data_IF_704677414417
#
_entry.id   IF_704677414417
#
_cell.length_a   1.000
_cell.length_b   1.000
_cell.length_c   1.000
_cell.angle_alpha   90.00
_cell.angle_beta   90.00
_cell.angle_gamma   90.00
#
_symmetry.space_group_name_H-M   'P 1'
#
loop_
_entity.id
_entity.type
_entity.pdbx_description
1 polymer ?
#
# COMPACT_ATOMS: atom_id res chain seq x y z
N UNK A 1 -25.17 -2.88 15.49
CA UNK A 1 -23.81 -2.15 15.82
C UNK A 1 -23.29 -0.77 15.07
N UNK A 2 -23.89 0.53 16.37
CA UNK A 2 -22.93 1.38 16.09
C UNK A 2 -21.36 1.87 15.35
N UNK A 3 -21.71 2.19 14.40
CA UNK A 3 -20.07 2.09 13.64
C UNK A 3 -20.27 3.71 14.48
N UNK A 4 -18.62 3.83 15.27
CA UNK A 4 -18.65 5.05 16.00
C UNK A 4 -17.59 5.30 14.92
N UNK A 5 -18.20 6.23 14.37
CA UNK A 5 -16.94 7.29 13.21
C UNK A 5 -15.58 7.25 13.73
N UNK A 6 -14.73 6.49 12.75
CA UNK A 6 -13.15 6.66 13.45
C UNK A 6 -13.26 8.03 12.68
N UNK A 7 -12.81 9.20 13.59
CA UNK A 7 -12.62 10.28 13.08
C UNK A 7 -10.80 10.70 13.44
N UNK A 8 -10.01 10.75 12.12
CA UNK A 8 -9.11 11.21 12.95
C UNK A 8 -8.26 11.78 13.13
N UNK A 9 -7.44 11.50 14.13
CA UNK A 9 -6.46 12.36 15.25
C UNK A 9 -6.56 13.84 14.64
N UNK A 10 -5.81 15.26 16.18
CA UNK A 10 -5.60 15.99 15.59
C UNK A 10 -4.31 16.14 14.38
N UNK A 11 -3.40 14.76 14.79
CA UNK A 11 -2.03 14.82 14.50
C UNK A 11 -2.55 14.00 13.41
N UNK A 12 -2.90 13.25 12.91
CA UNK A 12 -3.52 12.91 11.90
C UNK A 12 -4.35 13.60 10.38
N UNK A 13 -4.89 14.48 11.39
CA UNK A 13 -5.52 16.12 10.48
C UNK A 13 -4.34 16.34 9.99
N UNK A 14 -3.43 17.15 10.64
CA UNK A 14 -2.00 17.57 10.63
C UNK A 14 -1.34 16.79 9.54
N UNK A 15 -1.09 15.52 9.22
CA UNK A 15 -0.52 14.61 8.52
C UNK A 15 -1.29 14.57 7.11
N UNK A 16 -2.72 14.98 7.20
CA UNK A 16 -3.64 15.22 5.71
C UNK A 16 -3.52 16.31 5.23
N UNK A 17 -3.26 17.34 5.79
CA UNK A 17 -3.21 18.66 5.42
C UNK A 17 -1.47 18.45 4.80
N UNK A 18 -0.38 18.46 5.17
CA UNK A 18 0.54 18.40 4.52
C UNK A 18 0.32 17.68 3.66
N UNK A 19 0.13 16.42 3.38
CA UNK A 19 -0.40 15.22 2.70
C UNK A 19 -0.60 16.37 1.35
N UNK A 20 -2.08 16.97 1.37
CA UNK A 20 -2.40 17.94 0.70
C UNK A 20 -1.56 18.74 -0.24
N UNK A 21 -0.73 18.91 0.64
CA UNK A 21 0.09 20.47 0.04
C UNK A 21 1.22 19.66 -0.91
N UNK A 22 1.85 18.83 -0.42
CA UNK A 22 2.59 17.70 -0.97
C UNK A 22 2.79 17.65 -2.17
N UNK A 23 1.56 16.45 -2.24
CA UNK A 23 0.79 16.38 -3.52
C UNK A 23 0.54 17.33 -4.13
N UNK A 24 -0.28 18.30 -4.24
CA UNK A 24 -0.50 19.01 -4.85
C UNK A 24 0.19 19.90 -5.48
N UNK A 25 1.66 19.65 -4.55
CA UNK A 25 2.68 20.70 -5.44
C UNK A 25 3.71 19.86 -6.08
N UNK A 26 4.07 18.67 -5.72
CA UNK A 26 5.05 17.58 -6.51
C UNK A 26 4.43 16.35 -7.03
N UNK A 27 5.11 16.01 -8.21
CA UNK A 27 4.60 14.88 -8.58
C UNK A 27 5.03 13.88 -8.12
N UNK A 28 6.42 13.71 -7.53
CA UNK A 28 7.11 12.63 -6.91
C UNK A 28 8.14 12.91 -5.59
N UNK A 29 8.23 11.92 -4.03
CA UNK A 29 9.10 11.99 -3.38
C UNK A 29 9.58 10.61 -3.70
N UNK A 30 10.39 10.76 -2.13
CA UNK A 30 11.11 9.30 -1.94
C UNK A 30 9.98 8.35 -2.47
N UNK A 31 8.72 8.24 -1.61
CA UNK A 31 7.82 7.08 -1.30
C UNK A 31 6.73 7.62 -1.91
N UNK A 32 6.76 8.38 -3.10
CA UNK A 32 5.54 8.35 -3.31
C UNK A 32 5.47 9.00 -4.86
N UNK A 33 5.10 8.53 -5.93
CA UNK A 33 5.05 8.91 -7.39
C UNK A 33 3.91 8.50 -8.17
N UNK A 34 3.61 9.59 -9.01
CA UNK A 34 2.65 10.05 -9.41
C UNK A 34 2.38 9.62 -11.03
N UNK A 35 3.56 10.27 -11.57
CA UNK A 35 3.27 10.01 -13.29
C UNK A 35 4.89 9.20 -13.75
N UNK A 36 5.55 7.77 -12.80
CA UNK A 36 5.80 6.38 -13.47
C UNK A 36 5.35 5.51 -12.37
N UNK A 37 6.29 4.48 -12.75
CA UNK A 37 6.02 2.89 -11.99
C UNK A 37 5.10 2.69 -11.88
N UNK A 38 4.16 2.00 -12.84
CA UNK A 38 3.05 0.68 -12.69
C UNK A 38 1.80 1.06 -12.17
N UNK A 39 1.07 2.70 -12.77
CA UNK A 39 0.08 3.73 -12.35
C UNK A 39 -1.44 2.48 -12.82
N UNK A 40 -2.43 3.21 -12.40
CA UNK A 40 -3.78 2.48 -13.17
C UNK A 40 -3.53 2.48 -14.50
N UNK A 41 -3.32 3.45 -15.24
CA UNK A 41 -3.47 3.06 -16.76
C UNK A 41 -2.58 2.24 -17.26
N UNK A 42 -1.39 2.30 -16.74
CA UNK A 42 -0.41 1.44 -17.11
C UNK A 42 -0.60 -0.19 -17.34
N UNK A 43 -1.26 -0.42 -16.22
CA UNK A 43 -1.81 -1.72 -15.15
C UNK A 43 -2.64 -2.51 -16.23
N UNK A 44 -3.98 -1.18 -16.73
CA UNK A 44 -5.02 -1.76 -17.99
C UNK A 44 -4.12 -2.00 -19.15
N UNK A 45 -2.76 -0.85 -19.09
CA UNK A 45 -2.39 -1.37 -20.94
C UNK A 45 -2.06 -2.77 -20.76
N UNK A 46 -0.96 -3.07 -20.08
CA UNK A 46 -0.21 -4.25 -19.38
C UNK A 46 -1.41 -5.45 -19.40
N UNK A 47 -2.55 -5.31 -19.09
CA UNK A 47 -3.36 -6.05 -19.09
C UNK A 47 -3.89 -6.19 -20.34
N UNK A 48 -4.58 -5.48 -21.24
CA UNK A 48 -4.84 -5.74 -22.85
C UNK A 48 -3.51 -6.56 -23.22
N UNK A 49 -2.18 -5.64 -23.33
CA UNK A 49 -1.16 -6.53 -23.81
C UNK A 49 -1.32 -8.16 -23.47
N UNK A 50 -1.42 -8.66 -22.03
CA UNK A 50 -1.46 -9.91 -22.09
C UNK A 50 -2.38 -10.76 -22.57
N UNK A 51 -3.91 -9.95 -22.48
CA UNK A 51 -4.99 -10.32 -22.59
C UNK A 51 -4.68 -10.78 -24.50
N UNK A 52 -3.86 -9.64 -25.16
CA UNK A 52 -4.18 -9.75 -26.82
C UNK A 52 -3.03 -10.84 -26.83
N UNK A 53 -1.75 -11.15 -26.27
CA UNK A 53 -0.48 -11.78 -26.76
C UNK A 53 -0.07 -12.50 -25.19
N UNK A 54 -0.71 -13.57 -24.82
CA UNK A 54 -0.78 -13.90 -23.51
C UNK A 54 0.52 -14.67 -23.95
N UNK A 55 1.51 -15.13 -22.96
CA UNK A 55 3.17 -15.56 -22.56
C UNK A 55 3.50 -15.23 -21.08
N UNK A 56 4.13 -15.99 -20.87
CA UNK A 56 4.52 -16.06 -19.33
C UNK A 56 5.37 -14.73 -19.56
N UNK A 57 5.94 -13.83 -20.77
CA UNK A 57 6.77 -12.86 -20.40
C UNK A 57 5.57 -11.70 -20.19
N UNK A 58 4.38 -11.66 -20.95
CA UNK A 58 3.63 -10.63 -20.92
C UNK A 58 2.69 -10.35 -19.49
N UNK A 59 2.50 -11.68 -18.93
CA UNK A 59 1.94 -11.76 -17.68
C UNK A 59 3.26 -11.09 -16.67
N UNK A 60 3.90 -11.56 -16.79
CA UNK A 60 4.90 -11.32 -15.94
C UNK A 60 5.30 -9.50 -15.86
N UNK A 61 5.47 -8.73 -17.31
CA UNK A 61 4.81 -7.26 -17.43
C UNK A 61 3.76 -6.44 -16.27
N UNK A 62 2.96 -7.56 -16.55
CA UNK A 62 1.62 -7.34 -15.91
C UNK A 62 1.56 -7.16 -14.48
N UNK A 63 2.11 -8.57 -14.02
CA UNK A 63 1.63 -9.24 -12.75
C UNK A 63 2.85 -8.74 -11.19
N UNK A 64 4.67 -8.65 -11.65
CA UNK A 64 5.33 -8.30 -11.05
C UNK A 64 5.21 -7.30 -10.37
N UNK A 65 5.22 -6.30 -11.13
CA UNK A 65 4.83 -4.59 -10.30
C UNK A 65 4.07 -4.44 -9.44
N UNK A 66 3.19 -5.30 -8.95
CA UNK A 66 2.09 -5.54 -7.73
C UNK A 66 3.16 -5.73 -7.00
N UNK A 67 3.08 -5.13 -5.68
CA UNK A 67 3.41 -5.55 -4.47
C UNK A 67 3.43 -6.98 -3.86
N UNK A 68 2.04 -7.16 -3.95
CA UNK A 68 1.46 -8.72 -3.38
C UNK A 68 2.16 -9.06 -4.07
N UNK A 69 2.48 -9.25 -5.70
CA UNK A 69 3.67 -10.40 -6.11
C UNK A 69 4.88 -10.39 -6.04
N UNK A 70 5.61 -9.20 -5.82
CA UNK A 70 7.12 -9.41 -5.11
C UNK A 70 7.12 -9.97 -3.61
N UNK A 71 6.28 -10.30 -2.83
CA UNK A 71 6.29 -10.59 -1.61
C UNK A 71 5.66 -12.39 -1.46
N UNK A 72 4.46 -12.49 -2.29
CA UNK A 72 4.04 -14.05 -1.84
C UNK A 72 3.25 -14.64 -2.78
N UNK A 73 3.58 -14.14 -4.41
CA UNK A 73 3.13 -14.46 -5.40
C UNK A 73 3.88 -14.04 -6.81
N UNK A 74 4.99 -14.33 -7.01
CA UNK A 74 5.56 -13.79 -8.44
C UNK A 74 5.04 -14.26 -9.42
N UNK A 75 4.74 -13.86 -10.90
CA UNK A 75 4.28 -14.18 -11.53
C UNK A 75 4.78 -15.88 -11.97
N UNK A 76 6.26 -16.12 -12.35
CA UNK A 76 6.83 -17.56 -12.32
C UNK A 76 6.18 -18.29 -11.28
N UNK A 77 5.79 -17.99 -10.10
CA UNK A 77 5.16 -19.30 -9.20
C UNK A 77 3.35 -19.35 -9.80
N UNK A 78 2.88 -18.55 -10.21
CA UNK A 78 1.59 -18.11 -10.07
C UNK A 78 1.52 -19.06 -11.49
N UNK A 79 2.42 -18.49 -12.57
CA UNK A 79 1.85 -19.30 -14.23
C UNK A 79 2.70 -20.33 -14.20
N UNK A 80 3.55 -21.12 -13.56
CA UNK A 80 4.17 -22.22 -13.79
C UNK A 80 2.85 -23.11 -12.41
N UNK A 81 2.01 -22.80 -11.53
CA UNK A 81 0.85 -22.91 -10.66
C UNK A 81 -0.03 -23.87 -11.77
N UNK A 82 -0.79 -22.69 -12.44
CA UNK A 82 -1.65 -22.70 -13.02
C UNK A 82 -1.39 -23.29 -14.53
N UNK A 83 0.12 -23.75 -15.39
CA UNK A 83 -0.04 -24.60 -16.03
C UNK A 83 0.29 -25.96 -15.59
N UNK A 84 0.93 -26.30 -14.35
CA UNK A 84 1.07 -27.63 -13.83
C UNK A 84 -0.58 -28.35 -13.16
N UNK A 85 -1.03 -27.07 -13.19
CA UNK A 85 -2.98 -27.92 -12.95
C UNK A 85 -3.61 -28.00 -14.93
N UNK A 86 -3.11 -28.09 -15.67
CA UNK A 86 -3.30 -28.19 -17.06
C UNK A 86 -3.75 -27.19 -17.85
N UNK A 87 -3.82 -26.44 -17.29
CA UNK A 87 -4.55 -24.55 -18.10
C UNK A 87 -3.29 -24.37 -19.19
N UNK A 88 -4.12 -23.63 -19.73
CA UNK A 88 -3.39 -22.83 -20.98
C UNK A 88 -3.17 -21.57 -20.41
N UNK A 89 -2.45 -20.66 -21.48
CA UNK A 89 -2.15 -19.36 -21.41
C UNK A 89 -3.52 -18.04 -21.79
N UNK A 90 -3.73 -18.71 -23.01
CA UNK A 90 -5.37 -18.15 -23.24
C UNK A 90 -6.17 -18.57 -22.22
N UNK A 91 -6.65 -19.61 -21.27
CA UNK A 91 -7.29 -19.38 -20.11
C UNK A 91 -6.83 -18.45 -19.53
N UNK A 92 -5.95 -18.40 -19.03
CA UNK A 92 -5.21 -17.22 -17.47
C UNK A 92 -5.50 -15.87 -18.48
N UNK A 93 -5.65 -15.47 -19.89
CA UNK A 93 -5.79 -14.27 -20.68
C UNK A 93 -7.08 -14.40 -20.42
N UNK A 94 -7.96 -15.50 -20.67
CA UNK A 94 -10.01 -15.08 -20.55
C UNK A 94 -9.76 -14.76 -18.97
N UNK A 95 -9.40 -15.70 -18.01
CA UNK A 95 -9.61 -14.91 -16.25
C UNK A 95 -9.31 -13.61 -16.33
N UNK A 96 -8.05 -12.66 -16.94
CA UNK A 96 -7.72 -11.33 -16.54
C UNK A 96 -8.68 -10.63 -17.71
N UNK A 97 -9.46 -10.79 -18.50
CA UNK A 97 -10.07 -10.10 -19.33
C UNK A 97 -11.42 -10.16 -18.78
N UNK A 98 -11.74 -11.42 -17.87
CA UNK A 98 -13.02 -11.03 -16.95
C UNK A 98 -12.76 -10.03 -15.74
N UNK A 99 -12.03 -10.50 -15.05
CA UNK A 99 -11.53 -9.11 -14.08
C UNK A 99 -11.54 -7.82 -14.52
N UNK A 100 -10.65 -7.75 -16.06
CA UNK A 100 -10.92 -6.01 -16.37
C UNK A 100 -11.70 -5.78 -16.68
N UNK A 101 -13.03 -6.71 -17.22
CA UNK A 101 -14.39 -6.02 -17.34
C UNK A 101 -15.54 -6.28 -16.35
N UNK A 102 -15.17 -6.77 -15.43
CA UNK A 102 -16.06 -6.85 -14.18
C UNK A 102 -16.28 -5.69 -13.68
N UNK A 103 -17.39 -5.87 -12.94
CA UNK A 103 -17.97 -4.19 -12.18
C UNK A 103 -18.27 -4.88 -10.53
N UNK A 104 -17.77 -5.73 -10.21
CA UNK A 104 -17.21 -6.48 -8.70
C UNK A 104 -16.45 -7.42 -8.95
N UNK A 105 -16.12 -7.28 -7.75
CA UNK A 105 -14.74 -8.48 -7.13
C UNK A 105 -15.15 -9.45 -6.95
N UNK A 106 -15.25 -10.73 -7.88
CA UNK A 106 -15.30 -11.60 -7.27
C UNK A 106 -14.41 -12.76 -6.92
N UNK A 107 -14.62 -13.28 -5.29
CA UNK A 107 -14.08 -14.23 -4.58
C UNK A 107 -13.82 -15.37 -5.32
N UNK A 108 -14.21 -16.17 -6.16
CA UNK A 108 -13.82 -16.97 -7.35
C UNK A 108 -12.86 -17.27 -7.19
N UNK A 109 -12.00 -15.89 -8.76
CA UNK A 109 -11.23 -15.79 -8.99
C UNK A 109 -9.71 -16.10 -7.91
N UNK A 110 -9.78 -15.95 -7.07
CA UNK A 110 -8.78 -16.46 -5.78
C UNK A 110 -8.83 -18.16 -5.80
N UNK A 111 -9.79 -18.80 -5.84
CA UNK A 111 -9.76 -20.26 -5.75
C UNK A 111 -9.08 -20.64 -7.26
N UNK A 112 -9.36 -20.11 -8.03
CA UNK A 112 -8.56 -20.56 -9.50
C UNK A 112 -7.26 -20.15 -9.51
N UNK A 113 -6.29 -18.85 -9.13
CA UNK A 113 -5.14 -18.33 -9.36
C UNK A 113 -4.41 -18.69 -7.70
N UNK A 114 -5.14 -18.57 -6.69
CA UNK A 114 -4.29 -18.69 -5.39
C UNK A 114 -3.40 -17.64 -4.70
N UNK A 115 -3.66 -16.77 -5.74
CA UNK A 115 -3.10 -15.53 -5.12
C UNK A 115 -3.83 -14.20 -4.27
N UNK A 116 -4.53 -14.66 -3.52
CA UNK A 116 -5.59 -13.60 -2.66
C UNK A 116 -5.33 -12.25 -2.88
N UNK A 117 -4.39 -11.57 -2.45
CA UNK A 117 -3.90 -10.27 -2.17
C UNK A 117 -3.12 -9.61 -3.24
N UNK A 118 -2.74 -10.59 -4.05
CA UNK A 118 -2.33 -10.10 -5.48
C UNK A 118 -3.45 -9.64 -6.84
N UNK A 119 -4.30 -10.59 -6.56
CA UNK A 119 -5.66 -10.22 -6.99
C UNK A 119 -6.47 -9.13 -6.61
N UNK A 120 -7.07 -8.71 -5.18
CA UNK A 120 -7.28 -7.56 -4.98
C UNK A 120 -6.85 -6.16 -5.04
N UNK A 121 -5.08 -6.15 -5.29
CA UNK A 121 -4.16 -5.06 -5.59
C UNK A 121 -4.31 -5.06 -7.32
N UNK A 122 -4.61 -5.96 -7.93
CA UNK A 122 -4.73 -5.91 -9.72
C UNK A 122 -6.09 -5.14 -10.14
N UNK A 123 -7.07 -6.18 -9.21
CA UNK A 123 -8.59 -5.14 -9.52
C UNK A 123 -8.67 -4.05 -8.96
N UNK A 124 -8.20 -3.34 -7.55
CA UNK A 124 -8.12 -1.74 -7.28
C UNK A 124 -7.17 -1.05 -8.78
N UNK A 125 -5.91 -1.56 -9.18
CA UNK A 125 -5.28 -1.08 -10.59
C UNK A 125 -6.71 -1.13 -11.82
N UNK A 126 -7.08 -2.32 -12.15
CA UNK A 126 -8.18 -2.24 -13.28
C UNK A 126 -8.75 -1.42 -13.12
N UNK A 127 -9.91 -1.14 -11.84
CA UNK A 127 -10.73 -0.43 -12.15
C UNK A 127 -10.77 0.72 -10.78
N UNK A 128 -10.18 1.78 -10.58
CA UNK A 128 -9.58 2.94 -10.05
C UNK A 128 -10.41 3.49 -9.76
N UNK A 129 -10.75 4.08 -10.86
CA UNK A 129 -12.39 5.09 -10.20
C UNK A 129 -13.33 4.93 -9.46
N UNK A 130 -13.56 3.48 -8.87
CA UNK A 130 -14.44 3.14 -8.36
C UNK A 130 -14.18 2.38 -7.17
N UNK A 131 -12.86 1.54 -7.12
CA UNK A 131 -12.37 0.64 -5.93
C UNK A 131 -11.02 0.94 -5.85
N UNK A 132 -10.57 0.32 -4.22
CA UNK A 132 -9.50 1.02 -3.91
C UNK A 132 -8.37 -0.22 -4.11
N UNK A 133 -6.86 0.06 -4.35
CA UNK A 133 -6.10 -0.59 -4.62
C UNK A 133 -6.01 -1.30 -3.28
N UNK A 134 -5.94 -2.53 -2.82
CA UNK A 134 -6.12 -3.34 -1.42
C UNK A 134 -4.91 -4.14 -1.34
N UNK A 135 -3.83 -3.83 -0.60
CA UNK A 135 -2.30 -4.31 -0.46
C UNK A 135 -1.97 -4.61 0.60
N UNK A 136 -0.97 -5.13 1.06
CA UNK A 136 -0.42 -4.37 3.05
C UNK A 136 -0.19 -3.28 2.69
N UNK A 137 0.29 -2.32 1.98
CA UNK A 137 0.40 -0.88 2.36
C UNK A 137 -0.95 -0.43 3.00
N UNK A 138 -1.71 -0.98 2.12
CA UNK A 138 -3.01 -0.02 2.28
C UNK A 138 -3.33 -0.71 3.70
N UNK A 139 -3.91 -2.02 4.01
CA UNK A 139 -3.95 -2.05 5.64
C UNK A 139 -3.46 -1.81 6.41
N UNK A 140 -1.93 -1.41 6.29
CA UNK A 140 -1.41 -0.92 7.17
C UNK A 140 -0.96 0.74 7.71
N UNK A 141 -1.32 1.15 6.33
CA UNK A 141 -1.74 2.44 6.69
C UNK A 141 -3.06 3.12 6.77
N UNK A 142 -4.00 2.27 6.80
CA UNK A 142 -5.86 2.23 6.89
C UNK A 142 -5.81 2.85 8.97
N UNK A 143 -4.85 1.26 8.82
CA UNK A 143 -4.87 0.74 10.78
C UNK A 143 -4.22 1.82 10.95
N UNK A 144 -2.99 3.03 10.64
CA UNK A 144 -2.20 4.18 11.03
C UNK A 144 -3.39 5.09 11.58
N UNK A 145 -4.66 5.33 10.54
CA UNK A 145 -5.76 6.34 10.72
C UNK A 145 -6.64 5.25 11.73
N UNK A 146 -6.43 4.29 12.62
CA UNK A 146 -7.73 3.11 12.90
C UNK A 146 -8.52 2.77 12.32
N UNK A 147 -8.36 2.56 11.20
CA UNK A 147 -9.00 1.64 10.39
C UNK A 147 -8.81 0.60 10.26
N UNK A 148 -9.27 -0.53 10.59
CA UNK A 148 -8.78 -2.16 10.26
C UNK A 148 -9.72 -2.88 8.99
N UNK A 149 -8.98 -3.51 8.67
CA UNK A 149 -9.21 -3.90 7.43
C UNK A 149 -10.05 -5.62 7.51
N UNK A 150 -11.23 -5.73 7.19
CA UNK A 150 -11.52 -7.06 7.06
C UNK A 150 -10.43 -8.36 6.35
N UNK A 151 -11.03 -9.95 6.43
CA UNK A 151 -10.53 -10.82 5.80
C UNK A 151 -11.10 -10.70 4.33
N UNK A 152 -11.67 -10.43 4.28
CA UNK A 152 -12.48 -9.93 2.62
C UNK A 152 -12.15 -8.90 1.99
N UNK A 153 -12.33 -9.02 0.35
CA UNK A 153 -12.05 -7.37 -0.16
C UNK A 153 -13.15 -6.52 -0.29
N UNK A 154 -14.57 -7.59 0.08
CA UNK A 154 -15.47 -6.01 -0.18
C UNK A 154 -15.66 -5.46 1.02
N UNK A 155 -15.19 -6.26 2.32
CA UNK A 155 -15.27 -5.48 3.83
C UNK A 155 -14.17 -4.50 3.88
N UNK A 156 -12.82 -4.85 3.38
CA UNK A 156 -11.74 -3.67 3.76
C UNK A 156 -12.11 -2.45 2.30
N UNK A 157 -12.91 -2.59 1.32
CA UNK A 157 -13.16 -1.56 0.63
C UNK A 157 -13.92 -1.02 0.76
N UNK A 158 -15.14 -1.67 1.84
CA UNK A 158 -15.63 -0.44 2.53
C UNK A 158 -15.27 0.41 3.56
N UNK A 159 -14.43 -0.10 4.50
CA UNK A 159 -13.43 0.54 5.41
C UNK A 159 -12.84 1.42 4.87
N UNK A 160 -12.17 1.19 3.24
CA UNK A 160 -11.46 1.94 2.72
C UNK A 160 -12.14 3.33 2.09
N UNK A 161 -13.50 2.93 1.82
CA UNK A 161 -14.38 4.07 1.33
C UNK A 161 -14.69 4.57 2.41
N UNK A 162 -14.98 4.61 3.88
CA UNK A 162 -15.10 5.33 5.24
C UNK A 162 -14.13 6.27 5.19
N UNK A 163 -12.84 5.88 5.17
CA UNK A 163 -11.58 6.56 5.02
C UNK A 163 -11.09 7.58 4.35
N UNK A 164 -11.91 7.22 3.09
CA UNK A 164 -12.16 8.16 1.81
C UNK A 164 -12.69 9.53 1.88
N UNK A 165 -13.97 9.06 2.30
CA UNK A 165 -14.38 10.14 2.95
C UNK A 165 -14.02 11.25 4.07
N UNK A 166 -13.70 10.83 5.22
CA UNK A 166 -12.48 11.47 6.05
C UNK A 166 -11.36 12.12 4.97
N UNK A 167 -10.32 11.36 3.81
CA UNK A 167 -9.87 12.05 3.57
C UNK A 167 -10.41 13.19 2.94
N UNK A 168 -11.35 12.87 2.07
CA UNK A 168 -11.87 14.06 0.76
C UNK A 168 -12.41 15.34 2.05
N UNK A 169 -12.72 15.18 2.99
CA UNK A 169 -13.09 16.02 4.12
C UNK A 169 -12.19 17.30 4.60
N UNK A 170 -10.65 16.32 4.68
CA UNK A 170 -9.90 18.01 5.04
C UNK A 170 -8.88 17.63 4.08
N UNK A 171 -8.92 16.79 2.60
CA UNK A 171 -7.71 16.68 1.72
C UNK A 171 -8.77 17.57 0.65
N UNK A 172 -9.95 17.14 0.39
CA UNK A 172 -10.59 16.61 -1.08
C UNK A 172 -9.69 15.67 -1.95
N UNK A 173 -9.06 16.24 -3.10
CA UNK A 173 -8.61 15.23 -4.35
C UNK A 173 -7.32 16.67 -4.49
N UNK A 174 -5.96 16.26 -4.46
CA UNK A 174 -5.04 17.01 -3.60
C UNK A 174 -4.29 17.38 -5.09
N UNK A 175 -4.42 16.37 -6.24
CA UNK A 175 -3.94 16.59 -7.80
C UNK A 175 -5.10 16.83 -8.35
N UNK A 176 -6.16 17.49 -8.28
CA UNK A 176 -7.43 17.82 -9.04
C UNK A 176 -6.47 19.38 -9.74
N UNK A 177 -6.56 19.12 -11.00
CA UNK A 177 -6.08 20.04 -11.44
C UNK A 177 -5.03 20.76 -11.59
N UNK A 178 -3.67 19.58 -11.77
CA UNK A 178 -2.80 20.01 -11.22
C UNK A 178 -2.30 19.02 -13.02
N UNK A 179 -0.55 19.25 -13.32
CA UNK A 179 -0.14 18.62 -14.19
C UNK A 179 0.01 17.08 -14.27
N UNK A 180 -0.04 16.43 -12.87
CA UNK A 180 0.13 15.09 -12.33
C UNK A 180 -0.97 14.67 -12.03
N UNK A 181 -2.65 15.41 -12.08
CA UNK A 181 -3.68 14.40 -11.73
C UNK A 181 -4.05 13.27 -12.29
N UNK A 182 -4.46 12.39 -10.48
CA UNK A 182 -4.82 11.23 -10.87
C UNK A 182 -5.54 11.03 -9.86
N UNK A 183 -6.22 9.80 -10.26
CA UNK A 183 -7.84 9.09 -9.78
C UNK A 183 -7.46 9.09 -7.73
N UNK A 184 -8.47 9.76 -7.24
CA UNK A 184 -8.69 9.89 -5.78
C UNK A 184 -8.00 8.33 -4.97
N UNK A 185 -8.42 7.42 -5.63
CA UNK A 185 -8.55 5.83 -4.96
C UNK A 185 -6.84 6.27 -4.76
N UNK A 186 -6.40 6.27 -6.10
CA UNK A 186 -4.51 6.24 -6.39
C UNK A 186 -4.17 6.98 -5.46
N UNK A 187 -4.25 8.27 -5.51
CA UNK A 187 -4.11 9.41 -4.47
C UNK A 187 -3.61 9.02 -3.08
N UNK A 188 -4.86 8.55 -2.29
CA UNK A 188 -4.87 8.14 -1.46
C UNK A 188 -3.78 6.71 -1.29
N UNK A 189 -3.52 5.75 -1.89
CA UNK A 189 -2.85 4.81 -2.04
C UNK A 189 -1.53 4.91 -1.95
N UNK A 190 -0.97 6.36 -2.86
CA UNK A 190 0.02 6.77 -2.52
C UNK A 190 0.25 7.29 -1.06
N UNK A 191 -0.27 8.20 -0.68
CA UNK A 191 -0.27 8.45 1.10
C UNK A 191 -0.29 7.35 1.85
N UNK A 192 -0.98 5.86 2.01
CA UNK A 192 -0.54 5.00 2.26
C UNK A 192 0.85 4.13 2.23
N UNK A 193 1.14 4.43 0.55
CA UNK A 193 2.61 4.01 0.75
C UNK A 193 3.52 4.79 1.69
N UNK A 194 3.91 5.88 1.75
CA UNK A 194 4.32 7.20 2.26
C UNK A 194 4.11 6.67 4.18
N UNK A 195 3.33 6.13 4.52
CA UNK A 195 2.84 6.05 6.12
C UNK A 195 3.41 4.62 5.89
N UNK A 196 3.66 3.61 5.61
CA UNK A 196 3.99 2.25 5.72
C UNK A 196 5.70 2.13 5.36
N UNK A 197 6.15 3.04 4.30
CA UNK A 197 7.45 2.81 4.33
C UNK A 197 8.56 3.68 4.99
N UNK A 198 7.87 4.69 5.26
CA UNK A 198 8.36 5.78 5.79
C UNK A 198 9.82 6.07 7.20
N UNK A 199 10.52 5.73 7.28
CA UNK A 199 12.12 5.73 7.92
C UNK A 199 12.88 6.44 8.15
N UNK A 200 13.19 6.44 9.46
CA UNK A 200 14.41 7.78 10.12
C UNK A 200 15.38 7.67 9.21
N UNK A 201 15.60 6.63 8.50
CA UNK A 201 17.21 6.87 6.99
C UNK A 201 16.47 7.79 5.79
N UNK A 202 14.97 7.99 5.89
CA UNK A 202 14.60 8.78 4.85
C UNK A 202 14.52 9.81 4.52
N UNK A 203 14.54 10.54 6.10
CA UNK A 203 14.64 11.55 6.15
C UNK A 203 16.18 12.73 5.60
N UNK A 204 17.14 11.90 5.39
CA UNK A 204 18.61 12.18 5.21
C UNK A 204 18.21 11.94 3.61
N UNK A 205 17.73 11.36 2.92
CA UNK A 205 17.80 11.37 1.32
C UNK A 205 16.79 12.02 0.91
N UNK A 206 15.67 12.54 1.37
CA UNK A 206 14.65 13.24 1.12
C UNK A 206 15.48 14.58 0.83
N UNK A 207 15.22 15.11 -0.53
CA UNK A 207 15.60 16.31 -0.98
C UNK A 207 14.57 17.58 -0.74
N UNK A 208 13.31 17.18 -1.20
CA UNK A 208 12.48 17.75 -0.95
C UNK A 208 11.80 18.12 0.66
N UNK A 209 11.79 19.55 1.15
CA UNK A 209 12.04 20.15 2.10
C UNK A 209 10.59 19.66 3.02
N UNK A 210 8.99 19.68 1.78
CA UNK A 210 7.97 19.63 2.46
C UNK A 210 7.55 18.29 2.57
N UNK A 211 8.04 17.17 1.70
CA UNK A 211 8.21 15.40 1.55
C UNK A 211 8.72 15.20 2.84
N UNK A 212 10.19 16.01 3.33
CA UNK A 212 10.60 15.38 4.51
C UNK A 212 9.67 15.85 5.41
N UNK A 213 9.13 17.31 6.05
CA UNK A 213 8.43 17.74 7.28
C UNK A 213 7.17 16.56 7.10
N UNK A 214 6.76 16.03 5.95
CA UNK A 214 5.68 14.93 6.26
C UNK A 214 6.05 13.77 6.76
N UNK A 215 7.17 13.27 6.26
CA UNK A 215 7.97 11.97 6.69
C UNK A 215 8.05 12.08 8.29
N UNK A 216 8.46 13.68 8.53
CA UNK A 216 9.30 13.91 10.44
C UNK A 216 7.42 13.74 10.87
N UNK A 217 6.88 14.59 10.73
CA UNK A 217 5.30 13.90 11.24
C UNK A 217 5.00 12.45 11.29
N UNK A 218 4.64 11.79 9.94
CA UNK A 218 4.76 10.30 10.43
C UNK A 218 4.79 9.53 11.67
N UNK A 219 6.40 9.69 11.06
CA UNK A 219 7.57 9.19 12.49
C UNK A 219 7.75 9.58 13.47
N UNK A 220 6.88 10.70 13.95
CA UNK A 220 6.45 11.03 14.91
C UNK A 220 5.02 10.26 15.53
N UNK A 221 3.85 10.56 14.91
CA UNK A 221 2.78 9.66 15.04
C UNK A 221 3.03 8.07 15.04
N UNK A 222 3.61 7.58 14.25
CA UNK A 222 3.85 5.88 14.57
C UNK A 222 4.66 5.35 15.44
N UNK A 223 5.43 6.41 16.49
CA UNK A 223 6.11 5.96 17.46
C UNK A 223 7.21 5.63 17.20
N UNK A 224 7.68 5.82 15.93
CA UNK A 224 8.85 4.83 15.17
C UNK A 224 9.73 6.09 15.36
N UNK A 225 10.60 6.42 16.55
CA UNK A 225 11.41 7.53 16.49
C UNK A 225 12.75 6.85 15.68
N UNK A 226 13.21 5.64 14.68
CA UNK A 226 14.21 4.95 15.03
C UNK A 226 14.77 4.32 16.27
N UNK A 227 14.72 3.24 16.59
CA UNK A 227 15.13 1.86 17.07
C UNK A 227 16.47 1.95 16.17
N UNK A 228 17.25 2.48 16.32
CA UNK A 228 18.42 2.18 15.52
C UNK A 228 18.82 0.55 15.01
N UNK A 229 19.13 0.19 14.33
CA UNK A 229 19.91 -1.35 13.37
C UNK A 229 19.89 -1.34 15.14
N UNK A 230 20.04 -2.50 15.28
CA UNK A 230 20.30 -3.22 16.30
C UNK A 230 21.93 -3.18 16.22
N UNK A 231 23.01 -2.51 16.83
CA UNK A 231 24.20 -2.72 16.75
C UNK A 231 24.26 -4.28 16.66
N UNK A 232 25.47 -4.38 15.90
CA UNK A 232 25.73 -5.43 15.31
C UNK A 232 26.40 -6.47 16.77
N UNK A 233 25.65 -6.93 17.50
CA UNK A 233 26.54 -6.92 19.28
C UNK A 233 27.22 -8.34 18.64
N UNK A 234 28.37 -8.47 19.36
CA UNK A 234 30.01 -9.20 19.02
C UNK A 234 29.32 -10.51 19.97
N UNK A 235 28.11 -10.63 20.24
CA UNK A 235 27.64 -11.98 20.78
C UNK A 235 26.80 -11.74 22.02
N UNK A 236 25.60 -12.98 22.05
CA UNK A 236 24.68 -12.93 22.96
C UNK A 236 24.62 -12.44 24.25
N UNK A 237 25.82 -12.51 24.38
CA UNK A 237 25.77 -11.84 26.07
C UNK A 237 25.69 -10.65 25.62
N UNK A 238 26.28 -9.53 25.16
CA UNK A 238 25.97 -8.08 24.80
C UNK A 238 24.41 -8.10 24.88
N UNK A 239 23.97 -8.62 23.78
CA UNK A 239 22.54 -8.22 23.18
C UNK A 239 21.80 -8.51 24.54
N UNK A 240 21.75 -9.13 25.91
CA UNK A 240 21.07 -10.08 27.04
C UNK A 240 21.24 -8.96 28.16
N UNK A 241 22.73 -8.63 28.10
CA UNK A 241 23.15 -7.47 29.25
C UNK A 241 22.77 -5.91 28.89
N UNK A 242 22.52 -5.37 27.36
CA UNK A 242 21.47 -4.14 27.28
C UNK A 242 19.88 -4.49 27.65
N UNK A 243 19.00 -5.50 26.77
CA UNK A 243 18.20 -5.58 27.56
C UNK A 243 17.80 -5.40 29.37
N UNK A 244 19.03 -6.34 29.74
CA UNK A 244 19.06 -6.40 31.36
C UNK A 244 18.70 -4.68 31.78
N UNK A 245 19.49 -4.20 31.19
CA UNK A 245 20.08 -2.97 31.58
C UNK A 245 18.73 -1.89 31.38
N UNK A 246 18.30 -1.97 30.64
CA UNK A 246 16.81 -1.77 29.81
C UNK A 246 15.47 -1.52 30.74
N UNK A 247 15.16 -3.10 31.28
CA UNK A 247 14.38 -3.51 32.33
C UNK A 247 14.54 -2.90 33.65
N UNK A 248 16.12 -3.26 33.68
CA UNK A 248 16.41 -2.53 36.15
C UNK A 248 16.39 -0.95 35.44
N UNK A 249 16.34 -0.17 34.46
CA UNK A 249 15.75 1.05 34.47
C UNK A 249 14.58 1.37 34.30
N UNK A 250 13.42 0.51 34.32
CA UNK A 250 12.05 0.58 33.88
C UNK A 250 11.67 -0.25 35.26
N UNK A 251 11.86 -0.50 36.21
CA UNK A 251 11.53 -1.22 37.34
C UNK A 251 12.12 -0.11 38.36
N UNK A 252 12.97 0.94 38.39
CA UNK A 252 13.77 2.23 38.71
C UNK A 252 12.68 3.63 38.95
N UNK A 253 12.13 3.72 38.14
CA UNK A 253 10.86 4.31 37.69
C UNK A 253 9.56 4.53 37.92
N UNK A 254 9.49 3.73 38.58
CA UNK A 254 8.03 2.54 38.91
C UNK A 254 8.17 2.70 40.33
N UNK A 255 8.85 3.52 40.96
CA UNK A 255 9.29 2.71 42.89
C UNK A 255 9.27 4.56 43.01
N UNK A 256 9.37 5.70 42.73
CA UNK A 256 9.21 6.66 43.15
C UNK A 256 7.75 7.99 42.87
#
# INVERSE_FOLDING_TARGET
>A
MTSDSHDPTDRQVQILRLWKQVAQDNSSAHHFHFEREYTPEESRSRAKEFITTPSEQTFKTLWDPMWSAQRSGTANTIYKKWHDHGQTDKELASLIKEILHADHYDASWQGELGARRTLWELFGFLHIEEYPIINGYAERGLSFFGYDCPSDYEGCANVFSEFRTAYESVVGHATAGTEHEVPVNFEIDQLLNVIDKVSAGDLDREANADARQLYEMVLEESGDHGVSEPEEYDGINAATEDVLSKLGRTALLNSC
#
